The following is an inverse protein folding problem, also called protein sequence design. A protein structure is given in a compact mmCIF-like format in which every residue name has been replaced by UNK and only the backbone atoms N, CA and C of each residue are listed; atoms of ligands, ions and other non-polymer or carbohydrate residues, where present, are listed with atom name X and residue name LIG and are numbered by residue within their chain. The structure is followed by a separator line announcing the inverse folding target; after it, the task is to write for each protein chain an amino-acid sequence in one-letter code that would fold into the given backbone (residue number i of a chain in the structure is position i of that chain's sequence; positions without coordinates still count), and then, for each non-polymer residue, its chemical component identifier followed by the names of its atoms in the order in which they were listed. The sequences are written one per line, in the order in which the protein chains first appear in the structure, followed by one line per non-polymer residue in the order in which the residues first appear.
data_IF_102749294508
#
_entry.id   IF_102749294508
#
_cell.length_a   1.000
_cell.length_b   1.000
_cell.length_c   1.000
_cell.angle_alpha   90.00
_cell.angle_beta   90.00
_cell.angle_gamma   90.00
#
_symmetry.space_group_name_H-M   'P 1'
#
loop_
_entity.id
_entity.type
_entity.pdbx_description
1 polymer ?
#
# COMPACT_ATOMS: atom_id res chain seq x y z
N UNK A 1 16.55 -6.19 30.97
CA UNK A 1 16.42 -5.02 30.35
C UNK A 1 15.64 -4.96 29.20
N UNK A 2 14.62 -4.04 29.72
CA UNK A 2 13.49 -4.35 28.65
C UNK A 2 13.42 -3.40 27.13
N UNK A 3 13.46 -4.87 26.32
CA UNK A 3 13.37 -4.32 24.89
C UNK A 3 11.73 -3.69 24.42
N UNK A 4 11.22 -2.76 25.13
CA UNK A 4 10.24 -2.16 24.95
C UNK A 4 10.23 -1.04 23.80
N UNK A 5 11.31 -0.44 23.71
CA UNK A 5 11.91 0.51 22.41
C UNK A 5 11.54 -0.43 21.00
N UNK A 6 12.02 -2.07 21.22
CA UNK A 6 11.81 -2.70 19.98
C UNK A 6 10.79 -2.86 19.53
N UNK A 7 9.94 -2.62 20.61
CA UNK A 7 8.27 -3.17 20.24
C UNK A 7 7.86 -2.87 19.11
N UNK A 8 7.37 -3.41 18.13
CA UNK A 8 6.85 -2.64 17.00
C UNK A 8 5.77 -1.83 17.35
N UNK A 9 4.93 -1.85 18.22
CA UNK A 9 3.64 -0.61 18.59
C UNK A 9 4.56 0.86 18.70
N UNK A 10 5.86 0.43 19.66
CA UNK A 10 6.31 1.62 20.54
C UNK A 10 7.79 2.25 19.21
N UNK A 11 8.23 1.28 18.51
CA UNK A 11 8.50 2.17 17.27
C UNK A 11 8.21 2.53 16.17
N UNK A 12 7.16 2.26 16.11
CA UNK A 12 6.21 2.45 15.21
C UNK A 12 5.73 4.24 15.61
N UNK A 13 5.15 4.18 16.75
CA UNK A 13 5.05 5.36 17.47
C UNK A 13 6.18 6.17 17.13
N UNK A 14 7.12 6.15 17.89
CA UNK A 14 8.38 7.09 17.82
C UNK A 14 8.66 7.64 16.39
N UNK A 15 8.67 6.59 15.16
CA UNK A 15 9.07 6.93 14.11
C UNK A 15 8.08 7.85 13.67
N UNK A 16 6.72 7.50 13.92
CA UNK A 16 5.79 8.77 13.74
C UNK A 16 5.65 9.72 14.19
N UNK A 17 5.70 10.23 15.22
CA UNK A 17 5.97 11.16 16.03
C UNK A 17 7.33 12.40 15.77
N UNK A 18 8.58 11.20 15.23
CA UNK A 18 9.35 12.09 14.74
C UNK A 18 8.82 12.77 13.22
N UNK A 19 8.54 11.80 12.28
CA UNK A 19 8.06 12.53 10.89
C UNK A 19 7.10 13.38 11.03
N UNK A 20 5.80 13.07 11.85
CA UNK A 20 5.33 14.06 12.12
C UNK A 20 6.09 15.57 12.78
N UNK A 21 6.71 15.96 13.35
CA UNK A 21 6.92 16.98 14.22
C UNK A 21 8.58 17.25 12.87
N UNK A 22 8.78 16.83 11.93
CA UNK A 22 9.27 17.04 11.06
C UNK A 22 8.55 17.67 9.55
N UNK A 23 7.71 16.83 9.71
CA UNK A 23 6.61 18.05 8.66
C UNK A 23 6.10 19.05 8.82
N UNK A 24 5.59 18.86 10.41
CA UNK A 24 5.05 20.66 11.18
C UNK A 24 6.49 21.71 10.98
N UNK A 25 7.29 20.98 11.15
CA UNK A 25 8.46 22.08 11.12
C UNK A 25 8.81 22.38 9.88
N UNK A 26 9.03 21.54 8.62
CA UNK A 26 8.80 21.88 7.18
C UNK A 26 7.56 22.54 7.14
N UNK A 27 6.82 22.44 7.10
CA UNK A 27 5.27 23.17 6.68
C UNK A 27 5.39 24.65 7.78
N UNK A 28 6.06 25.12 8.50
CA UNK A 28 6.19 26.66 9.40
C UNK A 28 7.54 27.32 8.31
N UNK A 29 8.62 26.17 7.74
CA UNK A 29 9.15 26.96 6.59
C UNK A 29 8.76 26.98 5.67
N UNK A 30 8.56 26.26 5.08
CA UNK A 30 7.81 26.52 3.56
C UNK A 30 7.25 27.53 3.52
N UNK A 31 7.46 28.23 1.96
CA UNK A 31 6.85 29.15 1.40
C UNK A 31 5.18 29.38 1.28
N UNK A 32 4.41 30.35 2.08
CA UNK A 32 3.17 30.77 2.06
C UNK A 32 3.20 32.10 1.01
N UNK A 33 1.93 31.56 0.23
CA UNK A 33 1.74 32.39 -1.04
C UNK A 33 0.26 33.14 0.24
N UNK A 34 0.54 34.31 0.30
CA UNK A 34 -0.23 35.73 0.92
C UNK A 34 -1.56 35.38 0.20
N UNK A 35 -1.75 35.25 -1.69
CA UNK A 35 -3.30 35.12 -1.50
C UNK A 35 -3.21 33.87 -2.75
N UNK A 36 -4.01 33.08 -2.75
CA UNK A 36 -4.62 32.05 -3.22
C UNK A 36 -4.71 32.49 -4.95
N UNK A 37 -3.53 31.85 -5.37
CA UNK A 37 -4.15 32.20 -7.59
C UNK A 37 -5.42 31.89 -7.68
N UNK A 38 -5.96 32.22 -9.13
CA UNK A 38 -7.30 32.22 -9.49
C UNK A 38 -7.13 30.87 -10.30
N UNK A 39 -8.19 29.68 -9.77
CA UNK A 39 -8.01 28.63 -10.13
C UNK A 39 -7.65 27.31 -9.11
N UNK A 40 -6.56 28.19 -8.17
CA UNK A 40 -5.57 26.98 -7.10
C UNK A 40 -6.86 26.33 -6.35
N UNK A 41 -6.79 25.10 -6.61
CA UNK A 41 -7.68 24.04 -6.06
C UNK A 41 -8.67 23.53 -6.43
N UNK A 42 -8.59 24.13 -7.93
CA UNK A 42 -9.42 23.44 -8.90
C UNK A 42 -9.10 22.02 -9.92
N UNK A 43 -9.49 21.17 -9.77
CA UNK A 43 -8.51 19.55 -10.95
C UNK A 43 -8.39 20.42 -12.44
N UNK A 44 -7.09 19.61 -12.16
CA UNK A 44 -6.27 19.66 -13.63
C UNK A 44 -6.65 19.73 -14.87
N UNK A 45 -7.29 20.78 -15.75
CA UNK A 45 -8.30 19.99 -16.79
C UNK A 45 -7.52 21.23 -18.27
N UNK A 46 -6.45 21.53 -17.59
CA UNK A 46 -5.89 22.18 -18.91
C UNK A 46 -6.63 23.82 -19.28
N UNK A 47 -7.10 24.36 -18.27
CA UNK A 47 -8.14 25.16 -18.61
C UNK A 47 -9.27 25.28 -19.37
N UNK A 48 -9.91 24.36 -19.38
CA UNK A 48 -11.36 23.22 -19.77
C UNK A 48 -12.56 23.82 -19.04
N UNK A 49 -13.35 24.17 -18.88
CA UNK A 49 -14.59 23.98 -18.67
C UNK A 49 -15.57 23.17 -18.16
N UNK A 50 -16.29 23.08 -17.27
CA UNK A 50 -17.45 21.60 -17.65
C UNK A 50 -17.16 20.44 -17.64
N UNK A 51 -15.88 20.21 -17.31
CA UNK A 51 -15.70 18.83 -17.30
C UNK A 51 -15.90 17.94 -16.28
N UNK A 52 -16.42 16.53 -16.17
CA UNK A 52 -16.69 15.95 -15.02
C UNK A 52 -15.67 15.87 -13.85
N UNK A 53 -15.93 16.80 -12.81
CA UNK A 53 -14.50 16.19 -11.97
C UNK A 53 -14.49 14.48 -11.32
N UNK A 54 -15.84 13.57 -11.37
CA UNK A 54 -15.96 12.40 -10.78
C UNK A 54 -16.26 11.19 -12.29
N UNK A 55 -15.61 11.63 -13.26
CA UNK A 55 -15.08 10.86 -14.24
C UNK A 55 -14.84 9.60 -14.01
N UNK A 56 -15.37 8.54 -13.49
CA UNK A 56 -14.48 7.32 -12.74
C UNK A 56 -14.13 6.27 -14.23
N UNK A 57 -12.51 6.59 -13.76
CA UNK A 57 -11.73 5.46 -14.77
C UNK A 57 -12.68 3.96 -14.89
N UNK A 58 -12.42 3.86 -15.95
CA UNK A 58 -12.43 2.22 -15.81
C UNK A 58 -11.32 1.27 -15.39
N UNK A 59 -11.41 0.94 -14.10
CA UNK A 59 -10.26 -0.08 -13.48
C UNK A 59 -10.42 -1.90 -13.48
N UNK A 60 -11.75 -1.92 -14.40
CA UNK A 60 -11.16 -3.08 -14.47
C UNK A 60 -10.28 -3.98 -14.84
N UNK A 61 -9.06 -3.45 -16.24
CA UNK A 61 -8.22 -3.66 -16.32
C UNK A 61 -6.83 -3.80 -15.10
N UNK A 62 -7.33 -2.82 -13.99
CA UNK A 62 -6.48 -2.49 -13.15
C UNK A 62 -6.67 -3.43 -12.23
N UNK A 63 -7.94 -3.80 -11.71
CA UNK A 63 -8.11 -4.77 -10.58
C UNK A 63 -7.91 -6.18 -10.31
N UNK A 64 -7.39 -6.66 -11.34
CA UNK A 64 -6.64 -8.03 -11.75
C UNK A 64 -5.29 -7.47 -10.58
N UNK A 65 -4.32 -6.59 -11.26
CA UNK A 65 -2.71 -6.43 -10.69
C UNK A 65 -3.50 -5.68 -9.13
N UNK A 66 -4.17 -4.93 -8.33
CA UNK A 66 -4.12 -4.85 -7.36
C UNK A 66 -4.78 -6.04 -6.22
N UNK A 67 -5.61 -6.71 -7.00
CA UNK A 67 -5.69 -8.31 -6.18
C UNK A 67 -4.40 -9.16 -6.45
N UNK A 68 -3.31 -9.14 -7.31
CA UNK A 68 -2.61 -10.10 -7.42
C UNK A 68 -1.33 -9.28 -6.61
N UNK A 69 -1.47 -8.26 -6.21
CA UNK A 69 -0.48 -7.63 -5.58
C UNK A 69 -0.42 -7.93 -3.76
N UNK A 70 -2.09 -7.74 -3.56
CA UNK A 70 -2.51 -8.38 -2.60
C UNK A 70 -2.35 -9.74 -1.80
N UNK A 71 -2.78 -10.44 -2.73
CA UNK A 71 -2.40 -11.73 -2.25
C UNK A 71 -1.05 -12.27 -2.19
N UNK A 72 -0.39 -12.15 -3.42
CA UNK A 72 0.91 -12.33 -3.37
C UNK A 72 1.79 -11.72 -1.70
N UNK A 73 1.44 -10.84 -1.59
CA UNK A 73 1.91 -10.05 -0.59
C UNK A 73 1.57 -10.80 1.30
N UNK A 74 0.26 -10.98 1.21
CA UNK A 74 -0.14 -12.24 2.54
C UNK A 74 0.46 -13.55 2.09
N UNK A 75 0.13 -13.55 0.98
CA UNK A 75 0.95 -15.38 0.63
C UNK A 75 2.83 -15.33 0.99
N UNK A 76 3.06 -14.00 0.87
CA UNK A 76 4.86 -13.68 1.35
C UNK A 76 4.85 -13.83 2.67
N UNK A 77 3.75 -13.17 3.11
CA UNK A 77 4.09 -13.00 4.28
C UNK A 77 3.36 -13.92 5.86
N UNK A 78 2.66 -14.59 5.03
CA UNK A 78 2.57 -16.23 5.73
C UNK A 78 3.95 -17.47 5.66
N UNK A 79 3.98 -17.01 4.40
CA UNK A 79 5.44 -17.84 4.17
C UNK A 79 6.59 -17.64 5.35
N UNK A 80 6.84 -16.39 5.33
CA UNK A 80 7.90 -15.76 6.20
C UNK A 80 8.22 -16.09 7.60
N UNK A 81 6.52 -16.21 7.93
CA UNK A 81 6.27 -15.88 9.34
C UNK A 81 6.49 -17.93 9.69
N UNK A 82 6.13 -18.48 9.05
CA UNK A 82 6.22 -20.03 9.46
C UNK A 82 7.90 -20.69 10.13
N UNK A 83 7.60 -21.21 11.36
CA UNK A 83 8.98 -21.91 11.97
C UNK A 83 9.01 -22.76 10.90
N UNK A 84 10.65 -23.20 10.24
CA UNK A 84 11.15 -24.11 9.38
C UNK A 84 11.84 -25.37 10.01
N UNK A 85 10.96 -25.62 11.40
CA UNK A 85 11.71 -26.66 12.24
C UNK A 85 11.78 -28.18 11.67
N UNK A 86 10.41 -28.23 10.75
CA UNK A 86 9.98 -29.64 10.57
C UNK A 86 9.67 -29.43 9.62
N UNK A 87 9.86 -31.81 9.10
CA UNK A 87 9.36 -31.51 8.07
C UNK A 87 7.61 -31.59 7.39
N UNK A 88 6.77 -31.67 8.23
CA UNK A 88 5.75 -31.39 8.42
C UNK A 88 5.35 -29.43 8.27
N UNK A 89 5.82 -28.79 8.88
CA UNK A 89 5.67 -27.21 8.47
C UNK A 89 6.37 -26.89 7.25
N UNK A 90 7.27 -27.74 6.46
CA UNK A 90 7.91 -27.39 5.21
C UNK A 90 6.72 -27.59 4.33
N UNK A 91 5.98 -29.00 4.16
CA UNK A 91 5.20 -29.41 3.21
C UNK A 91 3.48 -28.59 3.51
N UNK A 92 3.69 -28.30 4.55
CA UNK A 92 2.76 -27.40 4.55
C UNK A 92 3.01 -26.03 4.43
N UNK A 93 4.08 -25.67 3.98
CA UNK A 93 4.24 -24.44 3.64
C UNK A 93 4.26 -24.57 1.99
N UNK A 94 5.00 -25.73 1.85
CA UNK A 94 5.03 -25.97 0.10
C UNK A 94 3.18 -26.05 -0.74
N UNK A 95 2.45 -26.71 0.48
CA UNK A 95 1.11 -26.56 -0.37
C UNK A 95 0.54 -25.41 -0.30
N UNK A 96 0.93 -24.34 0.47
CA UNK A 96 0.41 -23.11 0.71
C UNK A 96 0.23 -22.20 -0.32
N UNK A 97 1.85 -22.25 -0.84
CA UNK A 97 2.31 -21.64 -2.21
C UNK A 97 1.59 -22.48 -3.09
N UNK A 98 1.74 -23.33 -3.09
CA UNK A 98 0.94 -23.89 -4.30
C UNK A 98 -0.73 -23.59 -4.64
N UNK A 99 -1.26 -23.90 -3.71
CA UNK A 99 -2.42 -23.03 -3.61
C UNK A 99 -2.63 -21.56 -3.91
N UNK A 100 -1.73 -20.59 -3.43
CA UNK A 100 -1.80 -19.27 -3.90
C UNK A 100 -0.77 -19.05 -5.50
N UNK A 101 -0.09 -19.96 -5.82
CA UNK A 101 0.42 -19.83 -7.09
C UNK A 101 -0.96 -20.19 -8.23
N UNK A 102 -1.89 -21.60 -7.51
CA UNK A 102 -2.65 -21.92 -8.40
C UNK A 102 -4.05 -20.35 -8.87
N UNK A 103 -4.27 -20.29 -7.19
CA UNK A 103 -5.16 -18.62 -7.14
C UNK A 103 -5.15 -17.75 -8.01
N UNK A 104 -3.38 -17.18 -7.79
CA UNK A 104 -2.78 -16.27 -8.59
C UNK A 104 -3.04 -16.59 -9.89
N UNK A 105 -2.75 -17.79 -10.45
CA UNK A 105 -2.69 -18.44 -12.17
C UNK A 105 -4.18 -18.13 -12.69
N UNK A 106 -5.78 -18.54 -11.75
CA UNK A 106 -6.55 -18.40 -12.20
C UNK A 106 -7.44 -16.96 -11.98
N UNK A 107 -6.80 -16.16 -11.48
CA UNK A 107 -6.71 -14.69 -11.18
C UNK A 107 -6.29 -13.92 -12.11
N UNK A 108 -5.14 -14.57 -13.03
CA UNK A 108 -4.92 -13.82 -13.84
C UNK A 108 -4.59 -14.02 -15.35
N UNK A 109 -5.67 -15.14 -15.19
CA UNK A 109 -6.57 -16.35 -16.54
C UNK A 109 -7.61 -15.51 -17.19
N UNK A 110 -6.97 -14.62 -18.35
CA UNK A 110 -7.50 -13.93 -19.06
C UNK A 110 -9.13 -14.86 -19.89
N UNK A 111 -9.61 -14.40 -19.56
CA UNK A 111 -11.46 -15.12 -20.15
C UNK A 111 -11.46 -14.17 -21.66
N UNK A 112 -11.41 -14.94 -22.92
CA UNK A 112 -11.04 -14.49 -24.12
C UNK A 112 -12.63 -14.90 -24.19
#
# INVERSE_FOLDING_TARGET
MNKILLSPPVAFLIVLAFFWLLSFLFAKLAFKKEKVASGAGEPYACGEEGYNPLAQPDYTNFFPYAFFFTLAHVATLIITTIPMETVATFAMAAFYILGAVIGLYILLRRQN
#
